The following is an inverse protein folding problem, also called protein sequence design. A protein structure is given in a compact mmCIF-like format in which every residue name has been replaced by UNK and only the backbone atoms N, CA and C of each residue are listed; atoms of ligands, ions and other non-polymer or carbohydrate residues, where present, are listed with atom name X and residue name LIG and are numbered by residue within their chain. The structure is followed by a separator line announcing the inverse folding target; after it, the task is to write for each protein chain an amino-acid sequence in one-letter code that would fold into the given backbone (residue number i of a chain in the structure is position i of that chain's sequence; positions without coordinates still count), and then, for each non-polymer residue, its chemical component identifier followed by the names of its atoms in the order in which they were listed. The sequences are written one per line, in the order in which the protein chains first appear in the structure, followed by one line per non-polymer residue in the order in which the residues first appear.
data_IF_071753783535
#
_entry.id   IF_071753783535
#
_cell.length_a   1.000
_cell.length_b   1.000
_cell.length_c   1.000
_cell.angle_alpha   90.00
_cell.angle_beta   90.00
_cell.angle_gamma   90.00
#
_symmetry.space_group_name_H-M   'P 1'
#
loop_
_entity.id
_entity.type
_entity.pdbx_description
1 polymer ?
#
# COMPACT_ATOMS: atom_id res chain seq x y z
N UNK A 1 17.18 -12.71 11.39
CA UNK A 1 17.15 -11.94 12.47
C UNK A 1 16.11 -10.63 11.97
N UNK A 2 15.40 -10.52 10.91
CA UNK A 2 14.43 -9.93 10.49
C UNK A 2 14.78 -8.38 9.96
N UNK A 3 16.21 -7.82 9.84
CA UNK A 3 16.95 -7.06 8.91
C UNK A 3 16.32 -7.25 7.87
N UNK A 4 16.18 -8.48 7.03
CA UNK A 4 15.67 -8.08 5.62
C UNK A 4 14.48 -9.48 5.32
N UNK A 5 13.83 -9.33 4.41
CA UNK A 5 12.76 -10.14 4.16
C UNK A 5 13.62 -11.57 3.32
N UNK A 6 14.39 -11.39 2.64
CA UNK A 6 14.96 -12.22 1.96
C UNK A 6 16.34 -11.68 1.81
N UNK A 7 17.44 -13.40 1.35
CA UNK A 7 18.14 -12.89 0.83
C UNK A 7 18.71 -13.40 -0.20
N UNK A 8 18.88 -12.80 -1.59
CA UNK A 8 19.08 -13.78 -2.75
C UNK A 8 20.75 -13.12 -3.61
N UNK A 9 21.07 -14.07 -4.78
CA UNK A 9 22.36 -14.26 -5.13
C UNK A 9 22.19 -12.97 -6.14
N UNK A 10 23.40 -12.13 -5.79
CA UNK A 10 23.33 -10.67 -6.60
C UNK A 10 23.11 -10.55 -7.82
N UNK A 11 23.42 -11.75 -8.29
CA UNK A 11 23.09 -11.91 -9.97
C UNK A 11 21.07 -11.96 -9.80
N UNK A 12 20.74 -12.21 -8.89
CA UNK A 12 18.95 -12.17 -8.98
C UNK A 12 18.39 -10.41 -8.26
N UNK A 13 19.25 -9.80 -7.66
CA UNK A 13 18.92 -8.93 -6.91
C UNK A 13 17.84 -7.91 -7.37
N UNK A 14 18.42 -7.51 -8.50
CA UNK A 14 17.96 -6.35 -9.33
C UNK A 14 16.21 -7.04 -9.73
N UNK A 15 15.95 -8.08 -10.15
CA UNK A 15 14.75 -8.72 -10.66
C UNK A 15 14.16 -9.14 -9.51
N UNK A 16 14.71 -9.54 -8.29
CA UNK A 16 13.94 -9.94 -6.97
C UNK A 16 13.44 -8.31 -6.96
N UNK A 17 13.85 -7.61 -6.67
CA UNK A 17 13.27 -6.01 -6.21
C UNK A 17 12.60 -5.62 -7.21
N UNK A 18 12.67 -5.58 -8.67
CA UNK A 18 11.49 -5.17 -9.17
C UNK A 18 10.65 -6.23 -9.24
N UNK A 19 10.56 -6.95 -8.92
CA UNK A 19 8.95 -8.49 -8.93
C UNK A 19 8.26 -7.32 -7.68
N UNK A 20 9.23 -7.08 -6.41
CA UNK A 20 8.39 -6.64 -5.15
C UNK A 20 7.81 -4.76 -5.45
N UNK A 21 8.91 -4.12 -6.05
CA UNK A 21 8.37 -2.82 -6.58
C UNK A 21 6.54 -2.75 -7.45
N UNK A 22 6.94 -4.08 -8.36
CA UNK A 22 6.17 -4.35 -9.56
C UNK A 22 4.56 -4.66 -8.60
N UNK A 23 4.78 -5.27 -7.51
CA UNK A 23 3.48 -5.27 -6.48
C UNK A 23 2.92 -4.28 -6.16
N UNK A 24 3.83 -3.71 -5.40
CA UNK A 24 3.46 -2.36 -5.05
C UNK A 24 2.87 -1.46 -5.73
N UNK A 25 3.29 -1.17 -7.05
CA UNK A 25 2.90 -0.30 -8.14
C UNK A 25 1.39 -0.97 -8.53
N UNK A 26 1.08 -2.64 -8.17
CA UNK A 26 0.15 -3.04 -9.35
C UNK A 26 -1.20 -3.23 -7.76
N UNK A 27 -0.91 -2.38 -6.60
CA UNK A 27 -2.23 -2.11 -5.55
C UNK A 27 -2.32 -0.70 -5.19
N UNK A 28 -3.43 -0.35 -4.75
CA UNK A 28 -4.47 0.67 -4.48
C UNK A 28 -3.26 2.02 -4.15
N UNK A 29 -2.92 2.85 -4.67
CA UNK A 29 -1.91 3.87 -4.17
C UNK A 29 -2.19 4.65 -2.70
N UNK A 30 -3.81 5.14 -2.60
CA UNK A 30 -4.18 5.35 -1.31
C UNK A 30 -4.43 4.74 -0.45
N UNK A 31 -4.40 3.55 -0.46
CA UNK A 31 -4.25 2.01 0.62
C UNK A 31 -2.56 1.71 0.76
N UNK A 32 -2.30 2.02 0.08
CA UNK A 32 -0.55 1.57 0.73
C UNK A 32 -0.19 3.07 1.52
N UNK A 33 -0.63 4.66 0.89
CA UNK A 33 -0.82 5.59 1.67
C UNK A 33 -0.69 5.79 2.85
N UNK A 34 -1.98 5.30 2.95
CA UNK A 34 -2.60 5.57 4.26
C UNK A 34 -2.29 4.23 5.30
N UNK A 35 -1.87 3.40 4.60
CA UNK A 35 -1.15 2.20 5.89
C UNK A 35 0.47 2.54 5.65
N UNK A 36 1.18 3.06 5.26
CA UNK A 36 2.70 3.88 5.85
C UNK A 36 2.50 4.76 6.50
N UNK A 37 0.95 5.40 6.02
CA UNK A 37 1.31 6.25 7.45
C UNK A 37 0.91 6.20 8.88
N UNK A 38 -0.09 5.59 8.68
CA UNK A 38 -0.62 4.53 10.15
C UNK A 38 0.16 3.39 10.78
N UNK A 39 1.60 3.27 10.11
CA UNK A 39 2.69 2.30 10.73
C UNK A 39 3.62 3.70 11.20
N UNK A 40 3.79 4.29 10.30
CA UNK A 40 4.69 5.75 11.03
C UNK A 40 3.80 6.37 12.20
N UNK A 41 2.59 5.98 12.19
CA UNK A 41 2.21 6.91 13.74
C UNK A 41 2.37 5.80 15.09
N UNK A 42 2.20 4.27 14.44
CA UNK A 42 2.20 3.48 15.45
C UNK A 42 3.61 3.29 16.38
N UNK A 43 4.59 4.07 15.46
CA UNK A 43 6.07 4.08 15.88
C UNK A 43 6.15 5.49 16.88
N UNK A 44 5.57 6.48 16.96
CA UNK A 44 5.48 7.47 17.69
C UNK A 44 5.04 7.02 19.35
N UNK A 45 5.18 7.94 20.38
CA UNK A 45 4.48 8.08 21.33
C UNK A 45 2.70 8.44 21.25
N UNK A 46 2.49 7.16 22.09
CA UNK A 46 0.76 7.49 22.29
C UNK A 46 0.00 8.95 21.89
N UNK A 47 0.70 9.70 23.00
CA UNK A 47 0.50 11.35 22.99
C UNK A 47 0.29 12.13 21.70
N UNK A 48 1.78 11.08 20.65
CA UNK A 48 1.91 12.19 19.68
C UNK A 48 1.00 11.54 17.94
N UNK A 49 0.49 10.73 18.64
CA UNK A 49 -0.37 9.84 17.36
C UNK A 49 -1.52 10.50 16.89
N UNK A 50 -1.51 10.86 15.36
CA UNK A 50 -2.69 10.97 14.40
C UNK A 50 -3.91 10.40 14.24
N UNK A 51 -4.32 9.97 15.25
CA UNK A 51 -5.52 8.77 14.76
C UNK A 51 -6.38 9.45 13.76
N UNK A 52 -6.74 10.30 14.37
CA UNK A 52 -8.10 11.12 13.54
C UNK A 52 -7.69 11.53 12.14
N UNK A 53 -6.40 11.54 11.90
CA UNK A 53 -5.59 11.62 10.62
C UNK A 53 -5.79 10.21 9.91
N UNK A 54 -5.30 9.38 9.94
CA UNK A 54 -5.32 8.08 10.22
C UNK A 54 -6.63 7.52 8.99
N UNK A 55 -7.56 7.98 10.31
CA UNK A 55 -9.36 7.79 10.54
C UNK A 55 -9.37 8.35 8.64
N UNK A 56 -9.41 9.39 8.34
CA UNK A 56 -9.71 10.12 7.55
C UNK A 56 -9.09 9.87 6.37
N UNK A 57 -7.77 9.15 6.65
CA UNK A 57 -6.96 8.42 5.25
C UNK A 57 -7.75 7.40 4.55
N UNK A 58 -8.25 6.13 5.70
CA UNK A 58 -8.84 5.28 5.71
C UNK A 58 -10.09 5.67 4.87
N UNK A 59 -11.13 7.13 5.58
CA UNK A 59 -12.18 7.15 4.88
C UNK A 59 -12.19 7.55 3.40
N UNK A 60 -11.36 7.95 3.08
CA UNK A 60 -10.85 8.78 2.07
C UNK A 60 -10.88 7.66 0.58
N UNK A 61 -9.69 6.27 1.33
CA UNK A 61 -9.83 5.21 0.77
C UNK A 61 -11.41 4.51 0.51
N UNK A 62 -12.30 4.58 1.13
CA UNK A 62 -13.42 3.50 0.52
C UNK A 62 -14.24 4.91 0.01
N UNK A 63 -14.01 6.40 -0.08
CA UNK A 63 -14.83 7.62 -0.89
C UNK A 63 -14.39 7.73 -2.70
N UNK A 64 -13.10 6.94 -2.71
CA UNK A 64 -12.17 6.84 -3.74
C UNK A 64 -12.73 6.31 -5.17
N UNK A 65 -12.50 7.04 -6.29
CA UNK A 65 -12.71 5.90 -7.41
C UNK A 65 -11.68 5.06 -7.67
N UNK A 66 -10.88 4.51 -6.90
CA UNK A 66 -10.11 3.44 -6.76
C UNK A 66 -10.93 2.29 -6.39
N UNK A 67 -11.41 2.83 -4.96
CA UNK A 67 -12.32 1.55 -4.39
C UNK A 67 -13.32 1.07 -5.69
N UNK A 68 -14.11 2.01 -6.20
CA UNK A 68 -14.99 1.92 -6.90
C UNK A 68 -14.32 0.93 -8.34
N UNK A 69 -13.06 1.59 -8.82
CA UNK A 69 -12.24 0.61 -9.98
C UNK A 69 -12.41 -0.83 -9.58
N UNK A 70 -11.51 -0.49 -7.93
CA UNK A 70 -11.41 -2.14 -7.49
C UNK A 70 -12.34 -3.45 -7.20
N UNK A 71 -13.14 -2.42 -6.75
CA UNK A 71 -14.52 -3.50 -6.81
C UNK A 71 -14.92 -4.42 -8.28
N UNK A 72 -15.13 -2.91 -9.02
CA UNK A 72 -15.61 -3.18 -10.38
C UNK A 72 -15.00 -4.33 -10.97
N UNK A 73 -13.54 -4.04 -10.81
CA UNK A 73 -12.05 -5.02 -11.54
C UNK A 73 -12.19 -6.64 -11.08
N UNK A 74 -12.51 -6.65 -9.72
CA UNK A 74 -12.58 -7.64 -8.88
C UNK A 74 -14.40 -8.42 -9.71
N UNK A 75 -14.74 -8.13 -9.59
CA UNK A 75 -16.65 -8.55 -9.95
C UNK A 75 -16.16 -8.82 -11.56
N UNK A 76 -15.32 -8.32 -12.40
CA UNK A 76 -15.06 -8.39 -13.71
C UNK A 76 -14.29 -9.72 -13.73
N UNK A 77 -13.06 -9.86 -12.68
CA UNK A 77 -12.03 -11.31 -12.74
C UNK A 77 -10.83 -10.46 -13.77
N UNK A 78 -10.68 -8.51 -13.62
CA UNK A 78 -9.86 -8.74 -14.12
C UNK A 78 -8.76 -7.53 -13.26
N UNK A 79 -7.38 -6.65 -13.79
CA UNK A 79 -6.67 -6.49 -12.89
C UNK A 79 -7.45 -4.89 -12.90
N UNK A 80 -7.00 -4.29 -11.93
CA UNK A 80 -7.36 -3.14 -11.62
C UNK A 80 -6.72 -1.94 -12.23
N UNK A 81 -7.25 -0.73 -12.95
CA UNK A 81 -6.39 0.19 -13.35
C UNK A 81 -6.29 1.54 -12.45
N UNK A 82 -5.96 1.06 -11.05
CA UNK A 82 -5.90 2.25 -10.19
C UNK A 82 -5.37 3.46 -10.33
N UNK A 83 -5.94 4.66 -10.42
CA UNK A 83 -5.12 6.08 -10.82
C UNK A 83 -5.05 7.47 -9.33
N UNK A 84 -4.72 6.38 -8.04
CA UNK A 84 -4.56 7.32 -7.04
C UNK A 84 -5.94 8.58 -6.19
N UNK A 85 -6.83 8.13 -7.19
CA UNK A 85 -7.95 9.07 -6.78
C UNK A 85 -9.13 8.85 -6.05
#
# INVERSE_FOLDING_TARGET
MGLVNRVVPQAELEAYVKSITDMICANAPLTIKAAKFAIGEILKDESNRDVARVDKMVEACFASGDYVEGRTAFMEKRKPAFTGK
#
